data_IF_591207415678
#
_entry.id   IF_591207415678
#
_cell.length_a   1.000
_cell.length_b   1.000
_cell.length_c   1.000
_cell.angle_alpha   90.00
_cell.angle_beta   90.00
_cell.angle_gamma   90.00
#
_symmetry.space_group_name_H-M   'P 1'
#
loop_
_entity.id
_entity.type
_entity.pdbx_description
1 polymer ?
#
# COMPACT_ATOMS: atom_id res chain seq x y z
N UNK A 1 63.34 18.66 62.84
CA UNK A 1 62.62 18.93 61.36
C UNK A 1 61.63 17.92 61.18
N UNK A 2 60.75 18.12 61.47
CA UNK A 2 59.63 16.98 61.20
C UNK A 2 59.10 17.39 59.85
N UNK A 3 59.38 16.10 59.18
CA UNK A 3 58.96 16.23 57.08
C UNK A 3 57.40 16.19 57.38
N UNK A 4 56.65 17.76 56.88
CA UNK A 4 55.33 17.64 56.36
C UNK A 4 54.99 16.44 54.81
N UNK A 5 54.54 15.53 55.67
CA UNK A 5 53.80 14.75 54.44
C UNK A 5 52.57 15.38 53.73
N UNK A 6 53.13 15.79 52.09
CA UNK A 6 51.92 16.86 51.60
C UNK A 6 51.10 15.09 50.73
N UNK A 7 49.96 15.17 51.44
CA UNK A 7 49.14 14.19 50.82
C UNK A 7 48.93 15.10 49.24
N UNK A 8 48.93 14.48 47.96
CA UNK A 8 48.34 14.82 47.10
C UNK A 8 46.62 15.17 47.03
N UNK A 9 46.62 16.32 46.02
CA UNK A 9 45.31 16.60 45.85
C UNK A 9 44.30 15.72 45.26
N UNK A 10 45.28 14.53 44.57
CA UNK A 10 44.52 13.22 43.58
C UNK A 10 44.00 12.24 44.47
N UNK A 11 45.01 12.30 45.88
CA UNK A 11 44.75 10.91 46.62
C UNK A 11 43.18 11.04 47.47
N UNK A 12 42.66 12.54 47.77
CA UNK A 12 41.69 12.59 48.48
C UNK A 12 40.66 12.94 46.55
N UNK A 13 40.47 13.25 45.59
CA UNK A 13 39.44 13.03 45.11
C UNK A 13 38.97 11.69 44.60
N UNK A 14 40.27 10.64 44.54
CA UNK A 14 39.73 9.39 44.30
C UNK A 14 38.98 8.57 45.76
N UNK A 15 39.76 8.82 47.10
CA UNK A 15 38.71 8.19 47.91
C UNK A 15 37.08 8.67 47.87
N UNK A 16 36.99 10.34 47.36
CA UNK A 16 36.06 10.83 47.39
C UNK A 16 34.73 9.96 46.33
N UNK A 17 35.53 10.03 45.49
CA UNK A 17 34.73 8.99 44.16
C UNK A 17 34.46 8.18 44.69
N UNK A 18 35.40 6.73 45.17
CA UNK A 18 35.22 5.43 45.69
C UNK A 18 33.92 5.31 46.73
N UNK A 19 34.04 6.20 47.73
CA UNK A 19 33.55 6.60 48.56
C UNK A 19 31.75 6.80 48.30
N UNK A 20 31.30 7.36 47.29
CA UNK A 20 30.42 8.07 46.35
C UNK A 20 29.34 6.60 45.86
N UNK A 21 30.22 6.16 44.88
CA UNK A 21 29.70 5.25 44.47
C UNK A 21 29.92 3.36 45.58
N UNK A 22 30.41 3.64 46.29
CA UNK A 22 30.18 2.97 47.16
C UNK A 22 28.88 3.21 47.96
N UNK A 23 28.26 4.42 48.05
CA UNK A 23 27.49 4.68 48.90
C UNK A 23 25.77 4.53 47.79
N UNK A 24 26.16 4.71 46.58
CA UNK A 24 25.19 4.35 45.29
C UNK A 24 24.37 3.25 45.40
N UNK A 25 25.68 1.55 45.34
CA UNK A 25 25.58 0.94 45.45
C UNK A 25 24.94 0.35 46.34
N UNK A 26 25.44 0.98 47.40
CA UNK A 26 24.48 0.31 48.61
C UNK A 26 23.17 0.71 49.26
N UNK A 27 22.79 2.21 48.18
CA UNK A 27 21.34 2.36 48.03
C UNK A 27 20.62 1.54 46.88
N UNK A 28 21.57 1.63 46.04
CA UNK A 28 20.61 0.47 44.49
C UNK A 28 20.11 -0.96 45.20
N UNK A 29 21.05 -1.08 45.68
CA UNK A 29 20.96 -2.91 46.72
C UNK A 29 19.78 -2.82 47.86
N UNK A 30 19.87 -1.86 48.43
CA UNK A 30 18.40 -1.43 49.60
C UNK A 30 17.24 -1.03 48.92
N UNK A 31 16.91 -0.52 47.60
CA UNK A 31 16.18 -0.01 46.60
C UNK A 31 15.55 -1.85 45.90
N UNK A 32 16.55 -2.13 45.75
CA UNK A 32 15.93 -3.33 44.93
C UNK A 32 15.55 -4.39 45.61
N UNK A 33 15.98 -4.62 46.81
CA UNK A 33 15.80 -5.69 48.18
C UNK A 33 14.41 -4.79 48.36
N UNK A 34 13.80 -4.05 48.68
CA UNK A 34 12.57 -3.14 49.16
C UNK A 34 11.66 -3.30 47.91
N UNK A 35 12.16 -3.66 46.61
CA UNK A 35 11.02 -3.59 45.51
C UNK A 35 10.92 -4.79 44.81
N UNK A 36 11.33 -5.47 44.85
CA UNK A 36 11.89 -7.39 44.50
C UNK A 36 10.41 -7.38 43.88
N UNK A 37 9.81 -7.51 44.52
CA UNK A 37 8.51 -8.34 44.48
C UNK A 37 7.99 -8.16 43.39
N UNK A 38 7.76 -6.27 43.62
CA UNK A 38 7.74 -5.39 42.40
C UNK A 38 7.95 -5.70 40.95
N UNK A 39 9.46 -5.50 41.14
CA UNK A 39 10.36 -5.54 39.78
C UNK A 39 9.94 -7.39 39.25
N UNK A 40 10.31 -7.90 40.02
CA UNK A 40 9.81 -9.57 39.39
C UNK A 40 8.73 -9.35 38.77
N UNK A 41 7.44 -8.88 39.61
CA UNK A 41 6.26 -8.73 38.91
C UNK A 41 6.54 -8.12 37.80
N UNK A 42 6.65 -7.29 37.24
CA UNK A 42 6.91 -6.38 36.30
C UNK A 42 7.81 -6.79 35.16
N UNK A 43 8.61 -7.49 35.80
CA UNK A 43 9.49 -8.49 34.54
C UNK A 43 8.86 -9.35 34.07
N UNK A 44 7.99 -10.12 35.08
CA UNK A 44 6.83 -11.60 34.55
C UNK A 44 5.82 -10.91 33.30
N UNK A 45 5.50 -9.79 33.73
CA UNK A 45 4.31 -9.35 32.79
C UNK A 45 5.03 -9.21 31.61
N UNK A 46 6.60 -7.79 31.44
CA UNK A 46 6.95 -7.70 30.30
C UNK A 46 7.61 -8.88 29.63
N UNK A 47 8.36 -10.11 30.53
CA UNK A 47 8.66 -11.55 29.43
C UNK A 47 7.21 -11.76 28.76
N UNK A 48 6.03 -11.94 29.51
CA UNK A 48 5.03 -12.59 28.82
C UNK A 48 4.32 -11.61 27.90
N UNK A 49 4.50 -10.51 28.11
CA UNK A 49 4.12 -10.00 26.40
C UNK A 49 4.97 -9.68 25.42
N UNK A 50 6.43 -9.69 25.63
CA UNK A 50 7.20 -10.78 24.46
C UNK A 50 7.03 -11.31 24.23
N UNK A 51 6.94 -12.77 25.04
CA UNK A 51 6.36 -14.09 24.64
C UNK A 51 5.32 -14.26 23.47
N UNK A 52 4.06 -13.33 23.89
CA UNK A 52 2.84 -13.43 22.82
C UNK A 52 3.08 -12.43 22.16
N UNK A 53 3.80 -11.39 22.02
CA UNK A 53 4.40 -10.45 20.65
C UNK A 53 5.11 -11.52 20.13
N UNK A 54 6.12 -12.29 20.02
CA UNK A 54 6.95 -13.34 19.52
C UNK A 54 6.36 -14.52 18.84
N UNK A 55 5.10 -14.96 19.56
CA UNK A 55 4.04 -15.80 19.11
C UNK A 55 3.19 -15.30 17.95
N UNK A 56 2.86 -14.19 17.96
CA UNK A 56 1.93 -13.11 17.41
C UNK A 56 2.42 -12.43 16.09
N UNK A 57 3.68 -12.04 16.55
CA UNK A 57 4.09 -11.51 15.15
C UNK A 57 5.05 -12.73 14.01
N UNK A 58 5.18 -14.25 14.71
CA UNK A 58 6.02 -15.04 13.84
C UNK A 58 4.67 -15.38 12.60
N UNK A 59 5.41 -15.28 11.34
CA UNK A 59 4.64 -15.70 10.41
C UNK A 59 5.80 -16.31 9.35
N UNK A 60 4.73 -17.32 8.78
CA UNK A 60 5.67 -18.32 7.46
C UNK A 60 5.68 -17.91 6.01
N UNK A 61 6.51 -18.29 5.60
CA UNK A 61 6.50 -17.92 3.69
C UNK A 61 7.44 -19.22 3.57
N UNK A 62 7.18 -19.75 1.57
CA UNK A 62 7.61 -20.13 1.85
C UNK A 62 8.76 -18.91 0.93
N UNK A 63 9.78 -19.58 0.72
CA UNK A 63 10.72 -19.69 -0.40
C UNK A 63 10.95 -19.89 -1.40
N UNK A 64 11.79 -19.54 -2.30
CA UNK A 64 11.86 -20.30 -3.81
C UNK A 64 11.54 -21.41 -4.32
N UNK A 65 12.82 -22.30 -2.87
CA UNK A 65 13.03 -23.73 -3.28
C UNK A 65 11.62 -24.42 -2.04
N UNK A 66 10.57 -24.00 -2.36
CA UNK A 66 9.49 -24.41 -1.07
C UNK A 66 9.92 -24.76 0.07
N UNK A 67 10.48 -24.06 0.85
CA UNK A 67 11.17 -24.44 2.03
C UNK A 67 9.88 -23.56 2.92
N UNK A 68 9.38 -24.05 4.12
CA UNK A 68 8.60 -23.05 5.04
C UNK A 68 9.90 -22.21 6.13
N UNK A 69 9.85 -21.30 5.83
CA UNK A 69 10.65 -20.03 6.41
C UNK A 69 10.06 -19.70 7.71
N UNK A 70 10.40 -19.49 8.86
CA UNK A 70 9.77 -18.01 9.44
C UNK A 70 10.73 -16.42 9.71
N UNK A 71 9.51 -15.76 9.83
CA UNK A 71 10.31 -14.08 10.36
C UNK A 71 9.09 -13.55 10.94
N UNK A 72 9.81 -12.85 11.79
CA UNK A 72 9.27 -12.40 12.92
C UNK A 72 9.08 -10.94 12.55
N UNK A 73 7.48 -10.27 12.33
CA UNK A 73 6.98 -8.90 12.07
C UNK A 73 7.40 -7.61 12.84
N UNK A 74 7.96 -6.93 12.45
CA UNK A 74 7.71 -6.17 13.05
C UNK A 74 6.63 -4.76 12.75
N UNK A 75 6.38 -3.59 14.00
CA UNK A 75 5.55 -2.75 13.56
C UNK A 75 5.51 -2.04 12.29
N UNK A 76 6.80 -1.96 11.12
CA UNK A 76 6.99 -1.21 10.63
C UNK A 76 6.29 -2.26 9.05
N UNK A 77 6.73 -3.89 9.26
CA UNK A 77 6.01 -4.74 8.36
C UNK A 77 4.56 -4.92 8.68
N UNK A 78 4.02 -4.71 9.46
CA UNK A 78 2.34 -4.67 9.95
C UNK A 78 1.73 -3.66 9.34
N UNK A 79 2.35 -2.61 8.95
CA UNK A 79 1.90 -1.11 8.65
C UNK A 79 2.09 -1.20 7.41
N UNK A 80 3.36 -1.59 6.59
CA UNK A 80 3.61 -1.81 5.42
C UNK A 80 2.45 -2.78 4.69
N UNK A 81 1.88 -4.07 5.43
CA UNK A 81 1.18 -4.72 5.20
C UNK A 81 -0.37 -4.44 5.08
N UNK A 82 -0.87 -3.31 6.10
CA UNK A 82 -2.19 -2.31 6.36
C UNK A 82 -1.88 -1.52 4.68
N UNK A 83 -0.60 -0.91 4.33
CA UNK A 83 -0.83 0.31 3.54
C UNK A 83 -1.00 -0.69 2.14
N UNK A 84 -0.45 -1.69 1.98
CA UNK A 84 -0.17 -2.80 0.72
C UNK A 84 -1.73 -2.72 0.75
N UNK A 85 -2.27 -3.51 1.86
CA UNK A 85 -3.89 -3.63 1.82
C UNK A 85 -4.57 -2.63 1.11
N UNK A 86 -4.99 -1.49 1.19
CA UNK A 86 -5.15 -0.29 1.28
C UNK A 86 -5.11 0.05 -0.24
N UNK A 87 -3.91 0.09 -0.71
CA UNK A 87 -3.95 0.49 -2.20
C UNK A 87 -3.88 -0.74 -3.21
N UNK A 88 -3.80 -1.87 -2.92
CA UNK A 88 -4.42 -3.25 -3.42
C UNK A 88 -5.81 -3.29 -3.41
N UNK A 89 -6.96 -2.41 -2.63
CA UNK A 89 -8.38 -1.62 -3.22
C UNK A 89 -8.56 -1.12 -4.21
N UNK A 90 -7.68 -0.06 -3.75
CA UNK A 90 -7.47 1.04 -5.02
C UNK A 90 -7.13 0.50 -6.72
N UNK A 91 -6.26 -0.08 -6.62
CA UNK A 91 -5.59 -0.76 -7.67
C UNK A 91 -6.89 -1.37 -8.26
N UNK A 92 -7.96 -2.30 -7.32
CA UNK A 92 -8.71 -3.18 -8.03
C UNK A 92 -9.61 -2.54 -8.27
N UNK A 93 -10.32 -0.75 -7.69
CA UNK A 93 -10.83 -0.05 -8.52
C UNK A 93 -10.40 0.63 -10.20
N UNK A 94 -8.89 0.96 -9.92
CA UNK A 94 -8.28 1.04 -11.03
C UNK A 94 -9.00 0.15 -12.39
N UNK A 95 -8.30 -0.97 -11.89
CA UNK A 95 -9.08 -2.42 -12.75
C UNK A 95 -10.16 -2.61 -13.36
N UNK A 96 -10.82 -2.40 -12.38
CA UNK A 96 -12.67 -2.41 -12.76
C UNK A 96 -12.68 -0.73 -13.74
N UNK A 97 -12.25 0.19 -13.18
CA UNK A 97 -12.49 1.40 -14.45
C UNK A 97 -11.42 1.04 -15.87
N UNK A 98 -10.92 0.75 -15.96
CA UNK A 98 -9.74 0.01 -16.89
C UNK A 98 -10.76 -0.95 -17.83
N UNK A 99 -11.29 -1.77 -17.28
CA UNK A 99 -12.41 -2.73 -17.88
C UNK A 99 -13.47 -1.75 -18.25
N UNK A 100 -14.28 -1.38 -17.89
CA UNK A 100 -15.38 -0.54 -17.96
C UNK A 100 -15.12 0.40 -19.24
N UNK A 101 -13.69 1.16 -19.38
CA UNK A 101 -13.03 1.71 -20.43
C UNK A 101 -13.31 1.22 -21.55
N UNK A 102 -12.46 0.05 -21.67
CA UNK A 102 -11.81 -1.47 -22.45
C UNK A 102 -13.25 -1.84 -23.25
N UNK A 103 -14.43 -2.11 -22.41
CA UNK A 103 -15.85 -1.80 -23.16
C UNK A 103 -16.67 -1.38 -24.10
N UNK A 104 -16.00 -0.06 -23.55
CA UNK A 104 -17.13 1.42 -24.16
C UNK A 104 -16.32 1.28 -25.66
N UNK A 105 -14.78 1.49 -25.76
CA UNK A 105 -13.76 1.16 -26.76
C UNK A 105 -14.44 0.48 -27.85
N UNK A 106 -14.23 -1.24 -27.16
CA UNK A 106 -15.11 -2.08 -27.86
C UNK A 106 -16.00 -2.17 -28.90
N UNK A 107 -17.26 -1.72 -28.01
CA UNK A 107 -19.13 -1.26 -28.47
C UNK A 107 -18.51 0.45 -29.18
N UNK A 108 -17.83 0.85 -29.10
CA UNK A 108 -17.74 2.20 -29.87
C UNK A 108 -16.70 1.61 -31.53
N UNK A 109 -15.78 0.71 -31.62
CA UNK A 109 -15.18 0.47 -32.29
C UNK A 109 -15.95 0.02 -33.43
N UNK A 110 -16.86 -1.06 -32.71
CA UNK A 110 -18.34 -2.41 -33.56
C UNK A 110 -19.35 -1.15 -34.04
N UNK A 111 -19.23 -0.07 -33.41
CA UNK A 111 -20.13 0.80 -33.99
C UNK A 111 -21.89 0.91 -33.13
N UNK A 112 -21.88 0.19 -32.33
CA UNK A 112 -22.81 -0.63 -31.39
C UNK A 112 -23.39 0.70 -31.16
N UNK A 113 -22.46 1.84 -30.57
CA UNK A 113 -22.65 3.15 -29.84
C UNK A 113 -22.92 4.13 -31.03
N UNK A 114 -23.66 5.41 -30.78
CA UNK A 114 -23.39 6.52 -31.63
C UNK A 114 -22.07 7.00 -30.83
N UNK A 115 -21.13 8.53 -31.71
CA UNK A 115 -20.51 8.66 -30.97
C UNK A 115 -20.94 9.51 -30.19
N UNK A 116 -22.59 10.38 -30.15
CA UNK A 116 -22.71 10.88 -28.73
C UNK A 116 -23.11 10.42 -27.54
N UNK A 117 -23.20 9.23 -27.90
CA UNK A 117 -23.68 7.82 -27.03
C UNK A 117 -22.95 7.59 -25.86
N UNK A 118 -21.17 6.92 -26.90
CA UNK A 118 -19.82 6.96 -26.50
C UNK A 118 -19.32 8.35 -25.81
N UNK A 119 -19.60 9.27 -26.50
CA UNK A 119 -18.83 10.67 -25.74
C UNK A 119 -19.39 10.98 -24.66
N UNK A 120 -20.97 10.53 -24.15
CA UNK A 120 -21.49 10.95 -22.95
C UNK A 120 -20.83 9.58 -21.85
N UNK A 121 -20.73 8.77 -22.11
CA UNK A 121 -20.22 7.42 -21.41
C UNK A 121 -18.99 8.08 -20.91
N UNK A 122 -17.99 8.45 -21.93
CA UNK A 122 -16.52 8.68 -21.88
C UNK A 122 -16.60 9.95 -20.80
N UNK A 123 -17.94 11.25 -20.54
CA UNK A 123 -17.52 12.43 -19.94
C UNK A 123 -18.34 11.79 -18.44
N UNK A 124 -19.53 10.65 -18.37
CA UNK A 124 -19.65 10.24 -16.82
C UNK A 124 -18.32 9.44 -16.36
N UNK A 125 -17.66 9.17 -16.93
CA UNK A 125 -16.74 8.22 -16.01
C UNK A 125 -15.48 9.03 -15.87
N UNK A 126 -15.13 10.12 -16.46
CA UNK A 126 -14.29 11.30 -16.11
C UNK A 126 -14.57 12.43 -14.89
N UNK A 127 -16.28 12.92 -15.19
CA UNK A 127 -16.62 13.61 -13.99
C UNK A 127 -17.22 12.90 -12.61
N UNK A 128 -17.88 11.40 -13.12
CA UNK A 128 -18.18 10.96 -11.97
C UNK A 128 -17.07 10.00 -11.22
N UNK A 129 -16.47 8.92 -12.34
CA UNK A 129 -15.38 7.65 -11.45
C UNK A 129 -14.36 8.30 -10.63
N UNK A 130 -13.78 9.26 -11.79
CA UNK A 130 -12.21 9.81 -11.59
C UNK A 130 -12.60 10.28 -10.39
N UNK A 131 -13.44 11.77 -10.36
CA UNK A 131 -13.35 12.24 -9.41
C UNK A 131 -13.89 11.75 -7.93
N UNK A 132 -14.36 11.02 -8.03
CA UNK A 132 -14.34 10.25 -6.61
C UNK A 132 -13.27 9.18 -6.53
N UNK A 133 -12.73 8.71 -7.57
CA UNK A 133 -11.71 7.41 -7.39
C UNK A 133 -10.60 8.48 -6.73
N UNK A 134 -9.50 9.48 -7.69
CA UNK A 134 -8.62 9.98 -6.64
C UNK A 134 -8.39 10.42 -5.45
N UNK A 135 -9.14 10.78 -5.00
CA UNK A 135 -9.37 12.11 -3.68
C UNK A 135 -9.84 10.48 -2.52
N UNK A 136 -9.88 9.38 -2.64
CA UNK A 136 -10.26 8.32 -2.14
C UNK A 136 -8.40 7.68 -1.88
N UNK A 137 -7.41 7.59 -3.29
CA UNK A 137 -6.22 7.14 -3.14
C UNK A 137 -5.31 8.10 -2.57
N UNK A 138 -5.66 9.43 -3.09
CA UNK A 138 -4.78 10.42 -2.16
C UNK A 138 -4.97 10.60 -0.49
N UNK A 139 -6.14 9.87 0.16
CA UNK A 139 -6.16 9.98 1.35
C UNK A 139 -5.79 8.53 2.22
N UNK A 140 -5.26 7.86 1.50
CA UNK A 140 -4.16 6.62 1.90
C UNK A 140 -2.85 7.26 2.73
N UNK A 141 -2.61 6.77 3.81
CA UNK A 141 -1.72 7.19 4.83
C UNK A 141 -0.99 6.08 4.59
N UNK A 142 -0.05 6.32 3.39
CA UNK A 142 1.08 5.31 3.30
C UNK A 142 2.59 5.34 3.86
N UNK A 143 3.32 4.48 4.32
CA UNK A 143 4.45 4.81 4.34
C UNK A 143 5.61 5.69 3.63
N UNK A 144 6.68 6.27 3.37
CA UNK A 144 7.37 6.98 2.44
C UNK A 144 7.72 5.76 1.54
N UNK A 145 8.17 4.39 1.67
CA UNK A 145 8.25 3.92 0.70
C UNK A 145 7.43 3.51 -0.40
N UNK A 146 6.13 3.65 0.24
CA UNK A 146 5.15 3.18 -0.66
C UNK A 146 4.24 4.24 -1.41
N UNK A 147 4.41 5.96 -1.02
CA UNK A 147 4.23 6.64 -1.45
C UNK A 147 4.56 7.10 -3.14
N UNK A 148 5.54 6.69 -3.69
CA UNK A 148 5.52 6.84 -5.20
C UNK A 148 4.42 5.38 -6.14
N UNK A 149 4.25 4.65 -5.29
CA UNK A 149 3.35 3.60 -5.73
C UNK A 149 1.76 4.66 -5.85
N UNK A 150 1.92 4.95 -4.73
CA UNK A 150 0.54 6.05 -4.46
C UNK A 150 0.48 6.94 -5.55
N UNK A 151 1.73 7.69 -5.76
CA UNK A 151 1.63 8.70 -6.88
C UNK A 151 1.46 8.56 -8.20
N UNK A 152 1.99 7.36 -8.45
CA UNK A 152 1.58 6.63 -10.29
C UNK A 152 0.36 6.46 -9.92
N UNK A 153 -0.29 5.58 -9.04
CA UNK A 153 -2.11 5.63 -8.98
C UNK A 153 -2.58 6.57 -9.10
N UNK A 154 -2.29 7.85 -8.62
CA UNK A 154 -2.85 9.07 -8.86
C UNK A 154 -3.15 9.44 -10.31
N UNK A 155 -1.79 9.78 -10.66
CA UNK A 155 -1.13 10.36 -12.22
C UNK A 155 -1.92 9.03 -13.13
N UNK A 156 -1.84 7.88 -13.34
CA UNK A 156 -2.84 7.47 -14.52
C UNK A 156 -4.07 7.90 -14.18
N UNK A 157 -5.13 8.30 -13.10
CA UNK A 157 -6.48 8.67 -13.18
C UNK A 157 -6.10 10.33 -13.59
N UNK A 158 -5.44 11.38 -12.77
CA UNK A 158 -5.64 12.55 -12.91
C UNK A 158 -5.30 12.77 -13.88
N UNK A 159 -4.18 12.23 -15.18
CA UNK A 159 -3.18 12.77 -16.33
C UNK A 159 -3.85 11.64 -17.63
N UNK A 160 -3.52 10.56 -17.39
CA UNK A 160 -3.59 9.67 -18.53
C UNK A 160 -4.72 8.86 -18.57
N UNK A 161 -5.64 8.91 -17.92
CA UNK A 161 -7.02 8.31 -18.03
C UNK A 161 -7.78 9.98 -18.26
N UNK A 162 -7.88 11.14 -17.69
CA UNK A 162 -8.44 11.94 -17.42
C UNK A 162 -8.16 12.61 -19.00
N UNK A 163 -7.29 12.65 -19.65
CA UNK A 163 -7.10 12.84 -20.88
C UNK A 163 -7.62 12.50 -22.02
N UNK A 164 -6.91 10.87 -21.72
CA UNK A 164 -8.37 9.98 -22.45
C UNK A 164 -9.57 10.11 -23.06
N UNK A 165 -10.01 10.29 -21.47
CA UNK A 165 -11.73 10.19 -21.63
C UNK A 165 -12.20 11.51 -22.22
N UNK A 166 -11.26 12.63 -21.66
CA UNK A 166 -11.43 14.08 -22.15
C UNK A 166 -11.57 14.00 -23.51
N UNK A 167 -10.34 14.16 -24.08
CA UNK A 167 -9.82 14.27 -26.00
C UNK A 167 -11.13 12.93 -26.66
N UNK A 168 -11.08 12.01 -26.06
CA UNK A 168 -12.10 10.74 -26.39
C UNK A 168 -13.58 11.49 -27.04
N UNK A 169 -14.10 12.05 -25.59
CA UNK A 169 -15.53 12.23 -25.98
C UNK A 169 -15.42 13.99 -26.48
N UNK A 170 -14.30 14.74 -27.04
CA UNK A 170 -14.10 15.72 -27.61
C UNK A 170 -14.27 15.80 -29.08
N UNK A 171 -13.09 14.61 -29.36
CA UNK A 171 -13.23 13.86 -30.59
C UNK A 171 -14.28 13.44 -31.71
N UNK A 172 -14.83 12.72 -30.87
CA UNK A 172 -16.87 12.17 -31.40
C UNK A 172 -17.38 13.07 -31.06
N UNK A 173 -17.67 13.99 -30.51
CA UNK A 173 -18.54 14.96 -30.28
C UNK A 173 -18.38 15.96 -31.94
N UNK A 174 -17.26 16.04 -31.89
CA UNK A 174 -16.55 17.09 -33.16
C UNK A 174 -16.35 16.22 -34.63
N UNK A 175 -16.08 15.01 -34.38
CA UNK A 175 -15.89 13.92 -35.47
C UNK A 175 -14.41 14.31 -35.82
N UNK A 176 -13.52 14.88 -35.12
CA UNK A 176 -11.62 15.40 -35.32
C UNK A 176 -11.17 14.00 -35.32
N UNK A 177 -10.93 13.41 -35.88
CA UNK A 177 -9.88 11.74 -36.39
C UNK A 177 -8.98 12.28 -35.26
N UNK A 178 -7.93 13.33 -35.42
CA UNK A 178 -6.82 14.44 -34.59
C UNK A 178 -7.00 14.15 -33.36
N UNK A 179 -8.14 14.63 -33.15
CA UNK A 179 -8.28 14.34 -31.71
C UNK A 179 -8.25 13.01 -30.73
N UNK A 180 -9.37 12.05 -31.60
CA UNK A 180 -9.35 10.28 -31.09
C UNK A 180 -8.24 9.79 -30.90
N UNK A 181 -7.08 10.22 -31.97
CA UNK A 181 -5.95 9.61 -32.47
C UNK A 181 -5.22 10.25 -31.03
N UNK A 182 -4.71 11.28 -30.53
CA UNK A 182 -4.27 12.18 -29.39
C UNK A 182 -4.99 11.26 -28.43
N UNK A 183 -6.22 11.29 -28.37
CA UNK A 183 -6.68 10.42 -27.03
C UNK A 183 -5.94 8.85 -26.85
N UNK A 184 -6.04 7.74 -27.83
CA UNK A 184 -5.56 7.07 -28.01
C UNK A 184 -4.10 7.07 -27.99
N UNK A 185 -3.62 7.91 -28.08
CA UNK A 185 -2.06 8.07 -27.42
C UNK A 185 -1.60 8.18 -25.76
N UNK A 186 -2.61 8.65 -25.38
CA UNK A 186 -3.07 8.88 -23.45
C UNK A 186 -3.44 7.29 -23.25
N UNK A 187 -4.02 6.45 -24.01
CA UNK A 187 -4.60 5.30 -23.42
C UNK A 187 -3.61 4.58 -23.45
N UNK A 188 -2.43 4.15 -24.35
CA UNK A 188 -1.60 3.69 -24.84
C UNK A 188 -0.52 4.00 -23.14
N UNK A 189 -0.52 5.37 -22.79
CA UNK A 189 0.42 5.39 -21.91
C UNK A 189 -0.66 5.32 -20.45
N UNK A 190 -1.72 5.25 -20.27
CA UNK A 190 -2.12 4.60 -18.86
C UNK A 190 -1.94 3.17 -19.10
N UNK A 191 -2.00 2.40 -20.02
CA UNK A 191 -1.40 0.76 -19.92
C UNK A 191 -0.17 0.61 -19.79
N UNK A 192 0.29 1.39 -19.97
CA UNK A 192 2.08 1.43 -19.74
C UNK A 192 1.96 1.51 -18.32
N UNK A 193 1.42 2.64 -17.79
CA UNK A 193 1.72 3.22 -16.55
C UNK A 193 0.81 2.12 -15.58
N UNK A 194 -0.09 1.71 -16.29
CA UNK A 194 -0.51 0.08 -15.17
C UNK A 194 0.02 -0.79 -15.18
N UNK A 195 0.86 -1.21 -15.98
CA UNK A 195 1.84 -2.44 -15.52
C UNK A 195 3.05 -2.43 -14.94
N UNK A 196 3.46 -0.99 -14.69
CA UNK A 196 4.69 -0.42 -13.76
C UNK A 196 3.85 -0.47 -12.41
N UNK A 197 2.37 -0.08 -12.38
CA UNK A 197 1.87 0.08 -10.97
C UNK A 197 1.75 -1.31 -10.50
N UNK A 198 1.33 -2.66 -11.72
CA UNK A 198 1.15 -3.92 -10.93
C UNK A 198 2.49 -4.44 -10.77
N UNK A 199 3.32 -4.49 -11.55
CA UNK A 199 5.06 -4.58 -11.29
C UNK A 199 5.35 -4.27 -9.70
N UNK A 200 5.42 -3.13 -9.41
CA UNK A 200 5.68 -2.42 -8.33
C UNK A 200 4.21 -3.15 -7.25
N UNK A 201 3.32 -3.16 -7.60
CA UNK A 201 2.26 -3.80 -6.34
C UNK A 201 2.91 -5.20 -6.08
N UNK A 202 3.25 -5.74 -7.29
CA UNK A 202 3.90 -7.24 -6.91
C UNK A 202 5.14 -7.62 -6.16
N UNK A 203 6.58 -6.82 -6.64
CA UNK A 203 7.65 -6.13 -5.96
C UNK A 203 6.98 -5.69 -4.37
N UNK A 204 6.38 -5.36 -4.00
CA UNK A 204 5.69 -4.89 -2.56
C UNK A 204 5.28 -5.96 -1.87
N UNK A 205 4.79 -7.09 -2.64
CA UNK A 205 3.54 -8.14 -1.92
C UNK A 205 5.11 -9.09 -1.49
N UNK A 206 6.06 -8.97 -2.52
CA UNK A 206 7.00 -10.13 -1.84
C UNK A 206 8.17 -9.69 -1.29
N UNK A 207 8.39 -8.39 -0.88
CA UNK A 207 9.04 -7.62 -0.14
C UNK A 207 8.68 -8.11 1.52
N UNK A 208 6.95 -7.71 1.47
CA UNK A 208 6.12 -7.90 2.84
C UNK A 208 6.02 -9.42 3.10
N UNK A 209 6.48 -10.25 2.00
CA UNK A 209 6.04 -11.59 1.94
C UNK A 209 3.98 -12.04 2.29
N UNK A 210 3.56 -11.31 1.51
CA UNK A 210 2.08 -11.62 1.29
C UNK A 210 2.53 -12.74 -0.20
N UNK A 211 1.74 -13.76 0.02
CA UNK A 211 1.21 -14.41 -1.16
C UNK A 211 -0.02 -14.14 -2.23
N UNK A 212 0.23 -13.05 -3.39
CA UNK A 212 -1.28 -12.87 -3.90
C UNK A 212 -0.70 -12.82 -4.95
N UNK A 213 -0.79 -14.16 -5.76
CA UNK A 213 -0.08 -14.22 -6.68
C UNK A 213 -1.37 -14.41 -8.04
N UNK A 214 -2.35 -14.94 -7.30
CA UNK A 214 -3.63 -14.92 -8.05
C UNK A 214 -4.30 -13.70 -8.38
N UNK A 215 -3.69 -12.64 -7.75
CA UNK A 215 -4.59 -11.27 -7.87
C UNK A 215 -3.51 -10.58 -8.89
N UNK A 216 -2.21 -11.36 -9.22
CA UNK A 216 -1.40 -10.72 -10.37
C UNK A 216 -1.79 -11.57 -11.86
N UNK A 217 -2.27 -12.43 -11.46
CA UNK A 217 -2.97 -13.27 -12.87
C UNK A 217 -3.54 -12.72 -13.31
N UNK A 218 -4.16 -11.76 -13.04
CA UNK A 218 -5.30 -10.62 -13.27
C UNK A 218 -5.21 -10.41 -14.97
N UNK A 219 -6.02 -10.97 -15.85
CA UNK A 219 -5.85 -10.34 -17.41
C UNK A 219 -7.20 -9.28 -17.66
N UNK A 220 -6.96 -8.42 -18.22
CA UNK A 220 -7.90 -7.05 -18.43
C UNK A 220 -8.81 -7.88 -19.33
N UNK A 221 -7.91 -8.42 -20.98
CA UNK A 221 -8.89 -9.49 -21.45
C UNK A 221 -10.23 -10.28 -21.03
N UNK A 222 -9.87 -11.00 -20.17
CA UNK A 222 -10.74 -12.24 -18.91
C UNK A 222 -11.85 -11.26 -18.82
N UNK A 223 -11.27 -10.01 -17.89
CA UNK A 223 -12.43 -9.37 -17.36
C UNK A 223 -13.55 -8.61 -18.03
N UNK A 224 -12.96 -8.06 -18.97
CA UNK A 224 -13.63 -7.54 -20.09
C UNK A 224 -14.94 -8.22 -20.69
N UNK A 225 -14.31 -9.94 -21.12
CA UNK A 225 -15.11 -11.05 -21.48
C UNK A 225 -16.21 -11.50 -20.60
N UNK A 226 -15.35 -11.75 -19.29
CA UNK A 226 -16.59 -12.10 -18.72
C UNK A 226 -17.77 -10.89 -17.89
N UNK A 227 -17.67 -9.59 -17.79
CA UNK A 227 -18.11 -8.30 -17.71
C UNK A 227 -19.15 -8.30 -18.63
N UNK A 228 -18.71 -8.19 -19.99
CA UNK A 228 -20.05 -8.27 -21.31
C UNK A 228 -20.70 -9.42 -21.35
N UNK A 229 -20.06 -10.62 -21.45
CA UNK A 229 -21.29 -11.62 -21.30
C UNK A 229 -22.11 -11.76 -19.83
N UNK A 230 -21.86 -11.07 -19.09
CA UNK A 230 -22.86 -10.88 -17.43
C UNK A 230 -24.02 -9.81 -17.89
N UNK A 231 -23.49 -8.57 -18.84
CA UNK A 231 -23.92 -7.54 -19.32
C UNK A 231 -25.66 -7.90 -20.44
N UNK A 232 -24.96 -8.76 -21.42
CA UNK A 232 -25.62 -9.45 -22.05
C UNK A 232 -26.69 -10.56 -21.48
N UNK A 233 -26.52 -11.22 -20.77
CA UNK A 233 -27.62 -12.11 -19.77
C UNK A 233 -28.25 -11.37 -18.94
N UNK A 234 -28.05 -10.54 -18.29
CA UNK A 234 -29.08 -9.52 -17.65
C UNK A 234 -30.15 -9.34 -18.47
N UNK A 235 -29.58 -8.31 -19.83
CA UNK A 235 -30.58 -7.79 -20.69
C UNK A 235 -31.73 -8.58 -21.13
N UNK A 236 -31.29 -9.83 -21.36
CA UNK A 236 -31.80 -11.14 -22.15
C UNK A 236 -33.25 -11.47 -20.87
N UNK A 237 -32.65 -11.59 -19.61
CA UNK A 237 -33.15 -12.11 -18.56
C UNK A 237 -34.53 -10.94 -18.65
N UNK A 238 -34.20 -9.88 -18.35
CA UNK A 238 -34.96 -8.38 -18.26
C UNK A 238 -36.08 -8.45 -19.50
N UNK A 239 -35.52 -8.81 -20.59
CA UNK A 239 -36.74 -9.32 -22.08
C UNK A 239 -37.31 -10.07 -21.86
N UNK A 240 -37.12 -11.18 -21.44
CA UNK A 240 -38.23 -12.53 -21.12
C UNK A 240 -38.93 -12.63 -20.08
N UNK A 241 -38.44 -11.37 -18.82
CA UNK A 241 -39.84 -11.13 -18.06
C UNK A 241 -40.83 -10.18 -17.95
N UNK A 242 -41.26 -9.75 -19.35
CA UNK A 242 -42.23 -8.69 -19.36
C UNK A 242 -43.25 -9.92 -20.81
#
# INVERSE_FOLDING_TARGET
MKKRERWSVDTIDLTTKQAKEEKEEKGFVAWFKKNRKRIFIIAGIVYAAALLFGIFSTRYYYDENGNRRAYMMTFSDYKAQDDYSALKEKFTDIRELLTDITIIDIHVANGDYTNYEAATMYTSILNGDLDVLIPKISAISVQEEQKTLQEEMESILSYDLALYLQNMSAGLKSGSNETVSTALSYRDKAFATYEIIQTDMKTLAERIKIDDSDYFDWLLQDAVTTKDKTAILRESEEKDGQ
#
